data_IF_113103324956
#
_entry.id   IF_113103324956
#
_cell.length_a   1.000
_cell.length_b   1.000
_cell.length_c   1.000
_cell.angle_alpha   90.00
_cell.angle_beta   90.00
_cell.angle_gamma   90.00
#
_symmetry.space_group_name_H-M   'P 1'
#
loop_
_entity.id
_entity.type
_entity.pdbx_description
1 polymer ?
#
# COMPACT_ATOMS: atom_id res chain seq x y z
N UNK A 1 0.00 -34.63 -6.19
CA UNK A 1 0.36 -34.02 -5.35
C UNK A 1 0.67 -32.44 -5.75
N UNK A 2 0.20 -31.67 -4.87
CA UNK A 2 -0.32 -30.23 -4.84
C UNK A 2 1.01 -29.58 -4.52
N UNK A 3 2.14 -28.86 -5.45
CA UNK A 3 2.93 -28.57 -5.44
C UNK A 3 3.20 -27.14 -4.40
N UNK A 4 3.32 -26.87 -3.04
CA UNK A 4 3.66 -25.99 -1.95
C UNK A 4 3.43 -24.75 -2.72
N UNK A 5 3.04 -23.96 -3.03
CA UNK A 5 3.05 -22.54 -3.63
C UNK A 5 4.12 -21.56 -3.16
N UNK A 6 4.60 -21.94 -2.47
CA UNK A 6 5.56 -21.24 -1.55
C UNK A 6 6.95 -22.10 -1.80
N UNK A 7 7.84 -21.20 -1.86
CA UNK A 7 9.05 -21.63 -2.09
C UNK A 7 10.43 -21.17 -0.73
N UNK A 8 10.47 -21.73 0.13
CA UNK A 8 10.91 -21.46 1.24
C UNK A 8 12.28 -20.85 1.47
N UNK A 9 13.00 -21.07 -0.02
CA UNK A 9 14.48 -20.35 -0.10
C UNK A 9 14.50 -19.43 -0.93
N UNK A 10 13.09 -18.64 -1.43
CA UNK A 10 12.95 -17.67 -2.20
C UNK A 10 12.39 -16.47 -1.13
N UNK A 11 12.48 -15.95 -0.39
CA UNK A 11 12.25 -14.19 0.27
C UNK A 11 12.14 -13.46 -0.93
N UNK A 12 10.74 -12.88 -1.46
CA UNK A 12 9.88 -12.58 -2.71
C UNK A 12 9.96 -10.64 -1.73
N UNK A 13 9.28 -10.24 -1.00
CA UNK A 13 8.69 -9.11 -0.03
C UNK A 13 9.46 -9.59 1.73
N UNK A 14 9.69 -8.50 1.99
CA UNK A 14 10.05 -8.24 3.40
C UNK A 14 9.60 -6.67 3.86
N UNK A 15 8.70 -6.42 5.05
CA UNK A 15 8.57 -5.50 5.65
C UNK A 15 7.54 -5.29 6.82
N UNK A 16 7.26 -4.41 6.26
CA UNK A 16 6.06 -3.88 7.07
C UNK A 16 4.70 -3.77 6.58
N UNK A 17 3.46 -3.72 6.58
CA UNK A 17 2.12 -3.47 6.33
C UNK A 17 1.07 -3.38 7.40
N UNK A 18 0.70 -1.95 7.58
CA UNK A 18 -0.27 -1.75 8.27
C UNK A 18 -1.60 -1.35 7.35
N UNK A 19 -2.54 -2.05 8.34
CA UNK A 19 -4.05 -1.70 7.52
C UNK A 19 -4.90 -0.59 8.55
N UNK A 20 -5.42 0.20 7.80
CA UNK A 20 -6.43 1.27 8.64
C UNK A 20 -8.03 0.94 7.80
N UNK A 21 -9.06 0.44 8.85
CA UNK A 21 -10.43 0.32 8.48
C UNK A 21 -11.49 0.96 9.17
N UNK A 22 -11.42 2.04 8.61
CA UNK A 22 -13.05 2.78 9.96
C UNK A 22 -14.64 2.38 8.98
N UNK A 23 -15.10 2.23 9.99
CA UNK A 23 -16.88 2.22 9.68
C UNK A 23 -17.83 2.79 10.69
N UNK A 24 -18.42 3.13 10.52
CA UNK A 24 -19.17 3.63 11.31
C UNK A 24 -20.12 3.55 12.60
N UNK A 25 -20.39 1.79 12.35
CA UNK A 25 -20.90 1.19 13.46
C UNK A 25 -20.12 -0.33 13.01
N UNK A 26 -20.14 -1.15 14.21
CA UNK A 26 -19.72 -2.06 14.21
C UNK A 26 -20.65 -3.19 12.77
N UNK A 27 -19.81 -4.25 12.00
CA UNK A 27 -20.27 -4.40 10.62
C UNK A 27 -20.52 -3.93 9.86
N UNK A 28 -20.69 -2.54 9.64
CA UNK A 28 -21.07 -1.87 8.85
C UNK A 28 -19.80 -1.97 7.16
N UNK A 29 -20.14 -1.47 6.28
CA UNK A 29 -19.31 -1.30 5.30
C UNK A 29 -18.24 -0.23 5.63
N UNK A 30 -16.30 -0.53 5.26
CA UNK A 30 -15.31 0.34 5.93
C UNK A 30 -15.62 1.75 4.87
N UNK A 31 -16.04 2.58 5.15
CA UNK A 31 -15.95 3.74 4.90
C UNK A 31 -14.69 4.58 4.45
N UNK A 32 -13.45 4.28 5.01
CA UNK A 32 -12.44 4.29 5.00
C UNK A 32 -11.13 2.86 5.09
N UNK A 33 -10.68 3.00 3.84
CA UNK A 33 -9.50 1.73 3.59
C UNK A 33 -8.30 2.37 3.30
N UNK A 34 -7.10 1.67 4.40
CA UNK A 34 -5.36 2.51 4.07
C UNK A 34 -5.05 1.02 4.06
N UNK A 35 -3.97 1.28 3.13
CA UNK A 35 -2.92 -0.33 2.86
C UNK A 35 -1.74 0.85 2.88
N UNK A 36 -0.96 0.37 4.07
CA UNK A 36 0.88 1.57 3.96
C UNK A 36 1.49 0.40 4.29
N UNK A 37 2.37 0.29 3.02
CA UNK A 37 3.66 -0.95 3.09
C UNK A 37 5.03 0.02 3.25
N UNK A 38 5.74 -0.57 4.24
CA UNK A 38 7.12 -0.08 4.56
C UNK A 38 8.02 -1.17 4.34
N UNK A 39 8.47 -1.49 2.97
CA UNK A 39 9.33 -2.47 2.19
C UNK A 39 11.17 -2.14 2.67
N UNK A 40 11.26 -3.20 3.15
CA UNK A 40 13.05 -3.32 2.79
C UNK A 40 13.66 -3.91 1.95
N UNK A 41 12.88 -5.14 1.61
CA UNK A 41 13.35 -5.65 0.14
C UNK A 41 11.76 -6.42 -0.66
N UNK A 42 12.01 -5.80 -1.97
CA UNK A 42 11.15 -6.11 -2.86
C UNK A 42 11.92 -6.57 -4.59
N UNK A 43 11.27 -6.68 -5.44
CA UNK A 43 11.99 -7.21 -6.66
C UNK A 43 12.66 -5.76 -7.49
N UNK A 44 11.57 -4.38 -6.86
CA UNK A 44 12.07 -3.27 -7.56
C UNK A 44 12.42 -2.28 -6.72
N UNK A 45 13.10 -3.07 -5.39
CA UNK A 45 13.82 -2.49 -4.39
C UNK A 45 13.12 -1.94 -3.18
N UNK A 46 13.44 -1.54 -2.12
CA UNK A 46 12.94 -0.76 -0.99
C UNK A 46 12.16 0.41 -1.18
N UNK A 47 11.30 0.53 -0.44
CA UNK A 47 10.19 1.58 -0.49
C UNK A 47 8.88 1.82 0.35
N UNK A 48 7.98 2.66 0.37
CA UNK A 48 6.77 3.08 0.73
C UNK A 48 5.59 3.29 0.05
N UNK A 49 4.85 2.38 0.05
CA UNK A 49 3.24 2.99 -0.77
C UNK A 49 2.18 3.11 0.39
N UNK A 50 1.65 4.27 0.05
CA UNK A 50 0.36 4.50 0.48
C UNK A 50 -1.12 4.11 0.18
N UNK A 51 -1.63 3.43 -0.21
CA UNK A 51 -2.89 3.19 -0.70
C UNK A 51 -4.10 3.67 0.19
N UNK A 52 -5.28 4.90 -0.03
CA UNK A 52 -5.71 5.60 0.58
C UNK A 52 -7.16 5.14 -0.10
N UNK A 53 -8.24 4.85 0.18
CA UNK A 53 -10.19 5.31 -0.32
C UNK A 53 -10.48 5.71 1.10
N UNK A 54 -11.61 6.48 0.80
CA UNK A 54 -12.24 6.77 2.02
C UNK A 54 -13.06 7.93 1.23
N UNK A 55 -14.43 8.17 2.06
CA UNK A 55 -15.95 8.61 2.04
C UNK A 55 -15.76 10.23 1.67
N UNK A 56 -14.38 10.55 2.90
CA UNK A 56 -13.54 12.13 2.94
C UNK A 56 -13.61 12.79 2.16
N UNK A 57 -12.82 11.78 0.94
CA UNK A 57 -12.12 12.38 -0.46
C UNK A 57 -13.24 12.11 -1.51
N UNK A 58 -14.22 11.75 -1.43
CA UNK A 58 -15.21 11.37 -2.40
C UNK A 58 -14.70 9.98 -3.13
N UNK A 59 -14.82 8.88 -1.95
CA UNK A 59 -14.06 7.55 -2.40
C UNK A 59 -13.15 7.11 -3.75
N UNK A 60 -12.05 8.24 -3.91
CA UNK A 60 -11.68 8.11 -4.53
C UNK A 60 -10.20 7.57 -4.21
N UNK A 61 -9.49 6.87 -5.03
CA UNK A 61 -8.21 6.09 -4.62
C UNK A 61 -7.24 7.36 -5.08
N UNK A 62 -6.43 7.30 -3.63
CA UNK A 62 -5.17 8.19 -3.89
C UNK A 62 -3.84 7.17 -3.28
N UNK A 63 -2.94 7.32 -4.40
CA UNK A 63 -2.20 6.38 -3.77
C UNK A 63 -0.23 7.25 -3.66
N UNK A 64 -0.44 7.37 -2.78
CA UNK A 64 1.49 8.08 -2.87
C UNK A 64 2.61 7.16 -2.35
N UNK A 65 3.63 7.18 -2.86
CA UNK A 65 5.16 6.56 -3.03
C UNK A 65 6.20 7.22 -3.57
N UNK A 66 7.32 6.70 -2.61
CA UNK A 66 8.64 7.14 -2.99
C UNK A 66 8.73 6.09 -4.39
N UNK A 67 8.43 4.83 -4.24
CA UNK A 67 8.91 4.15 -5.33
C UNK A 67 7.56 3.21 -6.38
N UNK A 68 7.66 3.81 -7.65
CA UNK A 68 6.50 3.89 -8.16
C UNK A 68 6.65 2.15 -8.84
N UNK A 69 8.09 1.80 -9.01
CA UNK A 69 8.28 0.49 -9.08
C UNK A 69 7.51 -0.76 -8.38
N UNK A 70 7.71 -0.69 -6.87
CA UNK A 70 7.39 -1.10 -5.68
C UNK A 70 6.19 -1.23 -6.17
N UNK A 71 5.33 0.07 -5.84
CA UNK A 71 3.72 0.75 -6.21
C UNK A 71 3.34 -0.38 -7.59
N UNK A 72 3.78 -0.29 -8.68
CA UNK A 72 3.05 -1.37 -9.39
C UNK A 72 3.09 -3.12 -9.58
N UNK A 73 4.56 -3.60 -8.87
CA UNK A 73 4.56 -4.70 -8.32
C UNK A 73 3.31 -4.63 -7.19
N UNK A 74 3.08 -4.25 -6.27
CA UNK A 74 2.10 -4.47 -5.10
C UNK A 74 0.73 -4.24 -6.13
N UNK A 75 0.85 -3.57 -6.25
CA UNK A 75 -0.90 -3.66 -7.18
C UNK A 75 -1.09 -4.66 -8.18
N UNK A 76 -0.02 -5.29 -9.10
CA UNK A 76 -0.44 -6.59 -9.37
C UNK A 76 -0.05 -8.09 -8.80
N UNK A 77 0.65 -7.66 -7.60
CA UNK A 77 0.79 -9.59 -6.97
C UNK A 77 0.08 -9.63 -5.86
N UNK A 78 -0.19 -8.42 -5.32
CA UNK A 78 -0.77 -8.55 -3.90
C UNK A 78 -1.88 -8.13 -3.24
N UNK A 79 -2.13 -6.93 -4.00
CA UNK A 79 -3.45 -5.32 -3.75
C UNK A 79 -4.56 -6.78 -4.32
N UNK A 80 -4.40 -6.90 -5.85
CA UNK A 80 -4.85 -7.87 -6.63
C UNK A 80 -5.86 -9.18 -5.72
N UNK A 81 -5.36 -9.06 -4.55
CA UNK A 81 -6.05 -10.16 -3.83
C UNK A 81 -6.38 -9.92 -2.60
N UNK A 82 -5.94 -9.05 -2.00
CA UNK A 82 -5.88 -8.46 -0.55
C UNK A 82 -7.49 -6.90 -0.82
N UNK A 83 -7.13 -6.25 -1.76
CA UNK A 83 -8.32 -5.39 -2.10
C UNK A 83 -8.02 -4.84 -3.32
N UNK A 84 -8.94 -5.38 -4.48
CA UNK A 84 -8.76 -5.51 -6.01
C UNK A 84 -9.08 -3.63 -6.27
N UNK A 85 -9.33 -3.02 -5.99
CA UNK A 85 -9.59 -1.60 -6.66
C UNK A 85 -8.39 -0.92 -6.14
N UNK A 86 -7.42 -1.16 -5.02
CA UNK A 86 -6.54 -1.07 -5.48
C UNK A 86 -5.44 -1.41 -6.56
N UNK A 87 -6.17 -2.62 -7.37
CA UNK A 87 -5.04 -3.40 -7.70
C UNK A 87 -4.99 -2.69 -9.41
N UNK A 88 -5.72 -1.39 -9.74
CA UNK A 88 -5.39 -0.67 -10.93
C UNK A 88 -4.36 0.30 -11.09
N UNK A 89 -3.54 -0.20 -11.98
CA UNK A 89 -2.13 0.15 -12.32
C UNK A 89 -2.72 1.55 -13.50
N UNK A 90 -3.67 1.85 -13.71
CA UNK A 90 -3.48 3.17 -14.46
C UNK A 90 -4.48 4.02 -13.43
N UNK A 91 -3.96 4.09 -12.23
CA UNK A 91 -4.30 5.37 -10.80
C UNK A 91 -2.82 5.56 -10.73
N UNK A 92 -2.74 6.56 -11.26
CA UNK A 92 -1.78 8.07 -10.74
C UNK A 92 -0.74 7.98 -9.71
N UNK A 93 -0.03 7.34 -9.09
CA UNK A 93 0.79 7.60 -8.11
C UNK A 93 1.67 8.65 -8.00
N UNK A 94 1.51 9.27 -7.01
CA UNK A 94 1.74 10.96 -6.51
C UNK A 94 2.85 10.42 -6.10
N UNK A 95 4.44 11.46 -6.18
CA UNK A 95 5.54 11.29 -5.66
C UNK A 95 5.80 12.13 -4.20
N UNK A 96 6.10 11.45 -3.48
CA UNK A 96 5.65 11.17 -1.53
C UNK A 96 7.13 11.07 -0.73
N UNK A 97 7.31 11.99 0.06
CA UNK A 97 8.44 11.18 0.84
C UNK A 97 8.14 10.88 2.11
N UNK A 98 8.36 9.95 2.74
CA UNK A 98 8.02 9.24 4.07
C UNK A 98 9.81 8.95 4.92
N UNK A 99 9.46 10.07 6.02
CA UNK A 99 10.36 9.91 6.89
C UNK A 99 10.42 9.60 8.04
N UNK A 100 11.20 9.05 8.39
CA UNK A 100 11.40 8.40 9.85
C UNK A 100 10.66 9.34 11.20
N UNK A 101 9.94 9.19 12.16
CA UNK A 101 9.56 10.32 12.96
C UNK A 101 10.41 10.39 14.11
N UNK A 102 11.68 9.83 14.56
CA UNK A 102 12.05 10.26 15.78
C UNK A 102 12.55 11.67 16.53
N UNK A 103 11.71 12.63 15.50
CA UNK A 103 11.75 14.34 16.32
C UNK A 103 10.72 15.24 15.55
N UNK A 104 9.07 14.60 15.26
CA UNK A 104 8.12 15.72 14.98
C UNK A 104 7.67 15.69 13.66
N UNK A 105 6.40 15.29 13.42
CA UNK A 105 5.68 15.00 12.45
C UNK A 105 5.36 15.99 11.23
N UNK A 106 5.48 15.46 10.01
CA UNK A 106 5.15 16.01 8.72
C UNK A 106 5.03 15.24 7.89
N UNK A 107 4.16 14.94 7.29
CA UNK A 107 3.55 14.38 5.47
C UNK A 107 3.62 16.05 5.05
N UNK A 108 4.21 15.27 3.90
CA UNK A 108 4.97 16.45 3.17
C UNK A 108 4.60 16.20 1.56
N UNK A 109 3.94 16.31 0.54
CA UNK A 109 3.89 16.88 -0.66
C UNK A 109 5.31 17.42 -1.01
N UNK A 110 6.29 16.74 -2.20
CA UNK A 110 6.85 17.40 -2.56
C UNK A 110 6.26 18.65 -3.79
N UNK A 111 6.45 19.91 -3.69
CA UNK A 111 5.78 21.16 -4.51
C UNK A 111 6.79 21.00 -5.50
#
# INVERSE_FOLDING_TARGET
MTMNPVDPNRVLLTGENSFIRLSESDGSPHLTRVSHWRILLSPQGPGHVLFFKSDVVGDEIIIYSDNIGLTRWLQGEIESVLFPEFADQEIPVIDAEFTNWETVNRFGLKR
#
